data_IF_259325708725
#
_entry.id   IF_259325708725
#
_cell.length_a   1.000
_cell.length_b   1.000
_cell.length_c   1.000
_cell.angle_alpha   90.00
_cell.angle_beta   90.00
_cell.angle_gamma   90.00
#
_symmetry.space_group_name_H-M   'P 1'
#
loop_
_entity.id
_entity.type
_entity.pdbx_description
1 polymer ?
#
# COMPACT_ATOMS: atom_id res chain seq x y z
N UNK A 1 36.04 37.77 8.84
CA UNK A 1 34.52 36.93 8.15
C UNK A 1 34.82 35.65 7.17
N UNK A 2 35.01 34.93 7.33
CA UNK A 2 35.53 33.93 6.41
C UNK A 2 34.45 33.71 5.22
N UNK A 3 35.43 34.53 4.10
CA UNK A 3 34.15 34.43 2.73
C UNK A 3 33.85 32.70 2.85
N UNK A 4 33.08 32.54 2.78
CA UNK A 4 32.23 31.04 2.58
C UNK A 4 32.45 31.31 0.76
N UNK A 5 33.32 30.06 0.38
CA UNK A 5 33.75 29.82 -0.83
C UNK A 5 32.69 28.59 -1.22
N UNK A 6 31.26 29.10 -1.86
CA UNK A 6 30.07 27.91 -2.29
C UNK A 6 30.69 27.83 -3.66
N UNK A 7 30.77 26.53 -4.20
CA UNK A 7 30.97 25.81 -5.33
C UNK A 7 29.46 26.22 -6.43
N UNK A 8 30.14 26.45 -7.36
CA UNK A 8 28.65 26.77 -8.50
C UNK A 8 27.57 25.80 -8.63
N UNK A 9 27.87 24.51 -8.15
CA UNK A 9 26.51 23.56 -7.97
C UNK A 9 25.43 24.18 -6.40
N UNK A 10 26.10 24.22 -5.43
CA UNK A 10 25.95 24.60 -4.24
C UNK A 10 25.07 26.60 -4.17
N UNK A 11 25.55 27.06 -5.17
CA UNK A 11 24.93 28.48 -5.17
C UNK A 11 23.88 28.26 -6.21
N UNK A 12 23.73 27.29 -7.00
CA UNK A 12 22.67 27.09 -7.71
C UNK A 12 21.51 26.31 -6.79
N UNK A 13 21.81 25.83 -5.96
CA UNK A 13 20.72 25.14 -5.06
C UNK A 13 20.26 26.09 -4.22
N UNK A 14 21.23 26.56 -3.65
CA UNK A 14 20.59 27.66 -2.43
C UNK A 14 19.81 28.82 -2.99
N UNK A 15 20.13 29.49 -3.96
CA UNK A 15 19.49 30.35 -4.75
C UNK A 15 18.11 29.60 -5.14
N UNK A 16 17.97 28.32 -5.67
CA UNK A 16 16.57 28.08 -5.69
C UNK A 16 15.89 27.48 -4.91
N UNK A 17 16.21 27.54 -3.43
CA UNK A 17 15.88 27.07 -2.11
C UNK A 17 15.08 28.46 -1.72
N UNK A 18 15.60 29.70 -2.00
CA UNK A 18 15.26 30.90 -1.65
C UNK A 18 13.31 31.29 -1.93
N UNK A 19 13.04 30.81 -2.70
CA UNK A 19 11.79 30.92 -3.18
C UNK A 19 10.61 29.98 -2.47
N UNK A 20 11.27 28.80 -1.94
CA UNK A 20 11.12 27.79 -1.85
C UNK A 20 11.06 27.05 -0.41
N UNK A 21 9.75 27.07 0.39
CA UNK A 21 9.67 26.45 2.04
C UNK A 21 10.44 24.97 2.26
N UNK A 22 10.09 24.71 1.57
CA UNK A 22 10.26 23.00 1.24
C UNK A 22 9.94 22.42 -0.09
N UNK A 23 11.25 21.78 -0.72
CA UNK A 23 11.15 20.76 -1.75
C UNK A 23 12.17 19.31 -1.96
N UNK A 24 11.10 18.84 -1.99
CA UNK A 24 11.71 17.35 -2.52
C UNK A 24 12.82 17.10 -3.45
N UNK A 25 14.38 16.03 -3.35
CA UNK A 25 15.33 16.14 -4.20
C UNK A 25 15.45 16.00 -5.76
N UNK A 26 13.71 15.60 -6.57
CA UNK A 26 13.71 15.04 -7.70
C UNK A 26 13.18 16.35 -8.08
N UNK A 27 12.11 16.80 -7.26
CA UNK A 27 12.46 18.44 -7.76
C UNK A 27 13.28 19.59 -7.88
N UNK A 28 13.65 19.54 -7.15
CA UNK A 28 14.75 20.26 -6.63
C UNK A 28 16.01 20.04 -7.69
N UNK A 29 15.95 19.18 -8.48
CA UNK A 29 16.85 18.58 -9.52
C UNK A 29 16.38 18.79 -10.76
N UNK A 30 15.19 18.74 -10.97
CA UNK A 30 14.56 19.74 -11.82
C UNK A 30 14.34 21.12 -11.98
N UNK A 31 14.23 21.79 -11.05
CA UNK A 31 14.28 23.01 -11.41
C UNK A 31 15.44 24.00 -10.83
N UNK A 32 16.68 22.90 -10.88
CA UNK A 32 18.18 22.99 -11.02
C UNK A 32 18.92 22.72 -12.42
N UNK A 33 18.05 21.96 -13.08
CA UNK A 33 18.66 21.18 -13.78
C UNK A 33 19.82 20.86 -14.26
N UNK A 34 20.02 20.13 -12.85
CA UNK A 34 21.29 19.60 -12.57
C UNK A 34 20.53 18.14 -12.62
N UNK A 35 22.09 16.90 -12.68
CA UNK A 35 22.00 15.66 -12.20
C UNK A 35 21.42 15.31 -10.71
N UNK A 36 20.40 13.99 -10.16
CA UNK A 36 20.04 13.93 -9.10
C UNK A 36 21.58 13.88 -8.26
N UNK A 37 22.74 13.76 -8.41
CA UNK A 37 23.87 12.72 -8.08
C UNK A 37 24.28 14.71 -7.70
N UNK A 38 24.49 15.11 -8.64
CA UNK A 38 24.91 16.09 -8.22
C UNK A 38 24.18 17.36 -7.30
N UNK A 39 22.74 17.28 -7.23
CA UNK A 39 21.85 17.44 -6.35
C UNK A 39 22.24 16.81 -4.97
N UNK A 40 22.59 15.63 -4.40
CA UNK A 40 22.88 15.06 -3.80
C UNK A 40 23.95 15.81 -2.69
N UNK A 41 24.94 15.55 -3.64
CA UNK A 41 26.48 15.77 -3.30
C UNK A 41 26.16 17.47 -2.89
N UNK A 42 25.24 18.23 -3.73
CA UNK A 42 25.59 20.09 -3.67
C UNK A 42 24.98 20.12 -2.19
N UNK A 43 23.84 19.19 -1.59
CA UNK A 43 22.51 19.05 -0.57
C UNK A 43 23.72 18.91 0.99
N UNK A 44 24.53 17.80 0.72
CA UNK A 44 25.19 17.47 1.42
C UNK A 44 26.54 18.31 2.12
N UNK A 45 26.98 19.00 1.22
CA UNK A 45 27.82 19.87 1.40
C UNK A 45 27.60 21.13 2.33
N UNK A 46 26.16 21.70 1.23
CA UNK A 46 25.36 22.84 2.29
C UNK A 46 25.24 22.25 3.75
N UNK A 47 24.10 20.99 3.71
CA UNK A 47 24.38 20.67 5.12
C UNK A 47 25.00 20.51 6.17
N UNK A 48 26.72 20.36 6.03
CA UNK A 48 27.77 20.65 6.32
C UNK A 48 28.03 21.91 7.02
N UNK A 49 27.59 22.48 5.93
CA UNK A 49 27.98 23.92 5.83
C UNK A 49 26.90 24.76 6.71
N UNK A 50 25.97 24.08 7.21
CA UNK A 50 24.67 24.52 8.13
C UNK A 50 23.75 25.28 7.22
N UNK A 51 23.52 25.49 6.15
CA UNK A 51 22.87 26.17 4.66
C UNK A 51 21.32 25.51 5.13
N UNK A 52 21.63 24.31 4.76
CA UNK A 52 20.02 23.51 4.29
C UNK A 52 20.08 22.63 5.85
N UNK A 53 18.99 22.53 5.73
CA UNK A 53 18.23 21.30 6.72
C UNK A 53 17.67 20.18 5.47
N UNK A 54 17.91 18.67 5.85
CA UNK A 54 16.98 17.91 5.20
C UNK A 54 16.40 16.88 6.54
N UNK A 55 15.01 17.02 6.11
CA UNK A 55 14.14 16.10 7.10
C UNK A 55 13.36 14.67 6.02
N UNK A 56 13.56 13.47 6.93
CA UNK A 56 13.10 12.22 6.26
C UNK A 56 12.11 12.16 6.46
N UNK A 57 11.16 11.62 5.93
CA UNK A 57 9.70 10.96 6.03
C UNK A 57 9.77 9.75 5.02
N UNK A 58 9.43 9.05 6.61
CA UNK A 58 9.28 7.49 6.08
C UNK A 58 7.95 7.13 5.65
N UNK A 59 7.20 6.61 4.70
CA UNK A 59 5.92 6.20 4.66
C UNK A 59 5.71 5.00 4.19
N UNK A 60 4.68 4.40 4.28
CA UNK A 60 4.68 2.95 3.70
C UNK A 60 3.71 2.95 2.64
N UNK A 61 3.76 2.43 1.55
CA UNK A 61 3.18 2.19 0.43
C UNK A 61 2.60 0.30 -0.09
N UNK A 62 1.03 0.45 -0.30
CA UNK A 62 0.72 -0.76 0.29
C UNK A 62 0.17 -0.91 -1.61
N UNK A 63 0.68 -2.09 -1.75
CA UNK A 63 0.35 -2.21 -3.20
C UNK A 63 -0.84 -4.03 -2.79
N UNK A 64 -1.37 -4.37 -4.11
CA UNK A 64 -1.94 -5.84 -4.30
C UNK A 64 -0.55 -6.42 -4.51
N UNK A 65 -0.54 -7.85 -4.41
CA UNK A 65 0.24 -8.62 -4.56
C UNK A 65 -0.26 -8.97 -6.05
N UNK A 66 0.72 -8.88 -7.25
CA UNK A 66 0.48 -9.51 -8.56
C UNK A 66 1.20 -10.64 -8.85
N UNK A 67 0.58 -11.55 -9.33
CA UNK A 67 1.48 -12.85 -9.75
C UNK A 67 2.68 -12.50 -10.59
N UNK A 68 2.80 -11.78 -11.47
CA UNK A 68 3.31 -11.05 -12.42
C UNK A 68 5.11 -10.86 -12.09
N UNK A 69 5.32 -10.67 -10.50
CA UNK A 69 6.44 -10.49 -10.38
C UNK A 69 7.12 -11.45 -9.84
N UNK A 70 6.70 -12.85 -9.63
CA UNK A 70 7.75 -14.05 -8.84
C UNK A 70 7.65 -15.25 -10.30
N UNK A 71 7.97 -15.10 -11.36
CA UNK A 71 8.33 -15.82 -12.66
C UNK A 71 9.75 -16.16 -12.42
N UNK A 72 10.27 -16.90 -11.57
CA UNK A 72 11.13 -18.17 -10.91
C UNK A 72 10.76 -18.90 -12.05
N UNK A 73 11.72 -19.58 -13.08
CA UNK A 73 11.59 -20.09 -14.56
C UNK A 73 11.77 -21.67 -13.95
N UNK A 74 11.15 -22.04 -12.90
CA UNK A 74 10.63 -23.76 -12.93
C UNK A 74 9.06 -24.29 -13.75
N UNK A 75 9.20 -24.33 -14.92
CA UNK A 75 8.57 -25.20 -15.66
C UNK A 75 7.86 -26.39 -15.36
N UNK A 76 6.71 -25.94 -14.35
CA UNK A 76 5.57 -26.73 -14.15
C UNK A 76 4.20 -25.99 -14.11
N UNK A 77 3.29 -26.52 -15.14
CA UNK A 77 2.05 -26.20 -15.39
C UNK A 77 1.20 -26.46 -14.46
N UNK A 78 0.92 -25.47 -13.24
CA UNK A 78 -0.09 -25.46 -12.17
C UNK A 78 -1.23 -24.39 -12.85
N UNK A 79 -2.44 -24.98 -12.58
CA UNK A 79 -3.70 -25.01 -12.70
C UNK A 79 -3.85 -23.89 -11.95
N UNK A 80 -3.66 -22.56 -11.97
CA UNK A 80 -3.31 -21.70 -11.10
C UNK A 80 -5.04 -20.72 -11.71
N UNK A 81 -6.05 -20.44 -10.79
CA UNK A 81 -6.98 -19.61 -10.73
C UNK A 81 -6.65 -18.58 -11.66
N UNK A 82 -7.39 -17.79 -12.55
CA UNK A 82 -7.00 -16.05 -13.23
C UNK A 82 -6.99 -15.47 -12.30
N UNK A 83 -6.05 -14.22 -12.27
CA UNK A 83 -5.77 -12.99 -11.54
C UNK A 83 -7.49 -12.21 -11.12
N UNK A 84 -8.14 -12.21 -11.25
CA UNK A 84 -9.35 -12.36 -11.03
C UNK A 84 -9.83 -12.72 -9.48
N UNK A 85 -9.36 -14.03 -9.57
CA UNK A 85 -10.09 -14.92 -8.32
C UNK A 85 -9.75 -15.00 -7.29
N UNK A 86 -7.96 -14.68 -7.10
CA UNK A 86 -7.02 -13.80 -6.44
C UNK A 86 -7.62 -13.21 -4.79
N UNK A 87 -8.19 -12.07 -5.84
CA UNK A 87 -8.17 -10.99 -4.72
C UNK A 87 -9.85 -10.97 -3.66
N UNK A 88 -10.71 -12.10 -4.45
CA UNK A 88 -11.57 -12.61 -3.12
C UNK A 88 -11.40 -12.98 -2.23
N UNK A 89 -12.17 -12.48 -1.52
CA UNK A 89 -11.53 -13.10 0.03
C UNK A 89 -12.30 -14.45 0.43
N UNK A 90 -11.99 -15.07 1.38
CA UNK A 90 -12.39 -17.24 1.00
C UNK A 90 -13.98 -16.69 1.50
N UNK A 91 -14.31 -15.99 2.91
CA UNK A 91 -15.74 -15.48 3.07
C UNK A 91 -16.65 -15.12 1.89
N UNK A 92 -16.06 -14.34 1.23
CA UNK A 92 -17.02 -13.73 -0.18
C UNK A 92 -17.19 -15.01 -0.97
N UNK A 93 -16.21 -15.66 -1.70
CA UNK A 93 -16.38 -16.67 -2.16
C UNK A 93 -17.36 -18.12 -2.11
N UNK A 94 -17.26 -18.13 -0.31
CA UNK A 94 -18.43 -19.02 0.18
C UNK A 94 -19.80 -18.16 0.04
N UNK A 95 -19.86 -17.11 0.43
CA UNK A 95 -21.39 -16.41 0.21
C UNK A 95 -21.65 -16.11 -1.29
N UNK A 96 -21.12 -16.03 -2.25
CA UNK A 96 -20.98 -16.44 -3.51
C UNK A 96 -21.53 -17.58 -4.14
N UNK A 97 -20.62 -18.89 -3.25
CA UNK A 97 -21.34 -20.17 -3.61
C UNK A 97 -23.11 -20.69 -3.02
N UNK A 98 -22.68 -20.07 -2.01
CA UNK A 98 -24.48 -20.59 -1.65
C UNK A 98 -25.37 -19.59 -2.14
N UNK A 99 -25.00 -18.32 -2.60
CA UNK A 99 -26.22 -17.89 -3.75
C UNK A 99 -26.22 -18.45 -5.17
N UNK A 100 -25.60 -18.96 -5.74
CA UNK A 100 -25.39 -19.32 -6.78
C UNK A 100 -26.21 -20.73 -6.66
N UNK A 101 -26.60 -21.41 -5.96
CA UNK A 101 -27.23 -22.58 -6.09
C UNK A 101 -28.77 -22.30 -5.31
N UNK A 102 -28.75 -20.44 -5.22
CA UNK A 102 -30.63 -20.26 -4.87
C UNK A 102 -30.71 -21.03 -3.40
N UNK A 103 -30.21 -21.57 -2.86
CA UNK A 103 -30.59 -21.75 -1.47
C UNK A 103 -30.10 -20.57 -0.44
N UNK A 104 -31.34 -20.98 0.71
CA UNK A 104 -31.16 -19.77 1.78
C UNK A 104 -30.39 -20.69 2.98
N UNK A 105 -30.73 -21.93 2.79
CA UNK A 105 -29.31 -22.49 3.87
C UNK A 105 -28.57 -23.77 3.08
N UNK A 106 -27.71 -24.34 3.60
CA UNK A 106 -26.96 -25.49 2.84
C UNK A 106 -26.01 -26.09 4.04
N UNK A 107 -25.98 -26.99 3.87
CA UNK A 107 -24.84 -28.02 5.34
C UNK A 107 -23.70 -27.66 4.70
N UNK A 108 -22.49 -27.27 5.66
CA UNK A 108 -21.44 -27.49 5.46
C UNK A 108 -20.32 -28.22 4.75
N UNK A 109 -20.63 -29.76 4.87
CA UNK A 109 -20.30 -30.67 3.97
C UNK A 109 -20.54 -30.13 2.64
N UNK A 110 -21.98 -30.29 2.07
CA UNK A 110 -22.23 -29.80 0.84
C UNK A 110 -21.29 -28.35 0.12
N UNK A 111 -21.31 -27.61 0.98
CA UNK A 111 -20.69 -26.38 0.38
C UNK A 111 -19.27 -26.69 0.13
N UNK A 112 -18.93 -27.14 0.86
CA UNK A 112 -17.15 -27.88 1.25
C UNK A 112 -16.58 -28.17 -0.23
N UNK A 113 -17.44 -29.01 -0.64
CA UNK A 113 -17.10 -29.54 -2.01
C UNK A 113 -17.76 -28.95 -2.98
N UNK A 114 -18.35 -27.75 -2.59
CA UNK A 114 -18.55 -26.54 -4.18
C UNK A 114 -17.63 -25.39 -4.01
N UNK A 115 -16.73 -25.26 -3.33
CA UNK A 115 -15.99 -24.15 -2.87
C UNK A 115 -14.34 -24.63 -3.66
N UNK A 116 -13.95 -25.59 -3.63
CA UNK A 116 -12.76 -25.92 -4.31
C UNK A 116 -11.67 -25.10 -3.59
N UNK A 117 -12.06 -25.16 -2.08
CA UNK A 117 -10.38 -24.06 -0.80
C UNK A 117 -10.44 -25.18 -0.40
N UNK A 118 -9.08 -24.84 0.11
CA UNK A 118 -8.13 -25.96 1.26
C UNK A 118 -9.28 -25.84 2.78
N UNK A 119 -8.91 -26.84 2.74
CA UNK A 119 -10.22 -27.08 4.83
C UNK A 119 -9.96 -25.97 5.44
N UNK A 120 -8.22 -25.25 5.80
CA UNK A 120 -8.17 -24.01 6.75
C UNK A 120 -8.43 -23.17 5.75
N UNK A 121 -8.50 -22.29 4.84
CA UNK A 121 -9.29 -21.12 3.97
C UNK A 121 -11.03 -21.57 4.09
N UNK A 122 -11.14 -22.74 4.04
CA UNK A 122 -12.96 -22.78 3.97
C UNK A 122 -12.80 -22.71 5.52
N UNK A 123 -12.86 -23.25 6.10
CA UNK A 123 -12.88 -22.83 7.83
C UNK A 123 -12.51 -21.70 8.06
N UNK A 124 -11.61 -20.92 8.05
CA UNK A 124 -11.45 -19.44 8.35
C UNK A 124 -12.74 -18.91 7.23
N UNK A 125 -13.04 -19.06 6.65
CA UNK A 125 -13.55 -18.49 5.59
C UNK A 125 -14.94 -18.30 6.46
N UNK A 126 -15.13 -19.16 6.32
CA UNK A 126 -17.10 -19.61 7.36
C UNK A 126 -16.57 -18.49 8.93
N UNK A 127 -15.93 -18.76 9.36
CA UNK A 127 -15.38 -17.94 10.50
C UNK A 127 -15.97 -16.42 10.51
N UNK A 128 -14.99 -16.04 9.25
CA UNK A 128 -15.20 -14.20 8.83
C UNK A 128 -16.37 -14.00 8.33
N UNK A 129 -17.06 -14.68 7.70
CA UNK A 129 -18.58 -14.65 7.14
C UNK A 129 -19.38 -14.44 8.13
N UNK A 130 -19.60 -15.67 9.47
CA UNK A 130 -20.10 -15.35 10.47
C UNK A 130 -20.03 -14.25 11.10
N UNK A 131 -18.28 -13.30 11.41
CA UNK A 131 -18.05 -12.07 12.07
C UNK A 131 -18.65 -11.10 11.62
N UNK A 132 -18.70 -11.21 10.10
CA UNK A 132 -19.37 -9.95 9.32
C UNK A 132 -20.64 -9.88 9.15
N UNK A 133 -21.28 -11.24 10.05
CA UNK A 133 -22.57 -11.18 9.76
C UNK A 133 -23.18 -11.40 8.65
N UNK A 134 -22.68 -11.83 7.61
CA UNK A 134 -23.16 -12.39 6.52
C UNK A 134 -23.87 -14.03 6.46
N UNK A 135 -23.45 -14.49 7.45
CA UNK A 135 -24.20 -16.17 7.39
C UNK A 135 -23.99 -15.72 8.80
N UNK A 136 -25.23 -16.86 9.40
CA UNK A 136 -25.57 -17.41 10.65
C UNK A 136 -25.51 -18.79 10.49
N UNK A 137 -24.27 -19.75 11.32
CA UNK A 137 -24.16 -20.72 11.54
C UNK A 137 -25.15 -21.91 13.07
N UNK A 138 -25.70 -22.75 12.42
CA UNK A 138 -26.62 -23.43 13.02
C UNK A 138 -26.39 -24.88 12.72
N UNK A 139 -25.53 -25.57 14.19
CA UNK A 139 -24.77 -26.67 13.73
C UNK A 139 -24.14 -26.96 12.57
N UNK A 140 -24.56 -27.53 12.04
CA UNK A 140 -23.81 -28.18 10.57
C UNK A 140 -24.17 -27.61 9.43
N UNK A 141 -25.13 -26.42 9.39
CA UNK A 141 -26.13 -25.51 8.25
C UNK A 141 -25.80 -24.30 8.43
N UNK A 142 -25.69 -23.23 7.37
CA UNK A 142 -25.47 -22.19 7.60
C UNK A 142 -26.57 -21.58 6.25
N UNK A 143 -26.85 -20.35 6.79
CA UNK A 143 -28.51 -19.11 6.18
C UNK A 143 -27.00 -18.20 5.95
N UNK A 144 -27.46 -17.85 4.86
CA UNK A 144 -27.04 -16.21 4.50
C UNK A 144 -28.48 -15.19 4.84
N UNK A 145 -27.73 -14.14 5.54
CA UNK A 145 -28.17 -13.13 5.77
C UNK A 145 -28.72 -11.67 4.97
N UNK A 146 -29.34 -10.99 5.48
CA UNK A 146 -29.60 -9.90 4.45
C UNK A 146 -28.36 -9.05 4.37
N UNK A 147 -27.16 -9.22 5.20
CA UNK A 147 -26.26 -8.57 5.15
C UNK A 147 -25.32 -9.01 4.53
N UNK A 148 -25.65 -10.33 3.69
CA UNK A 148 -24.38 -10.53 2.88
C UNK A 148 -23.84 -9.96 1.66
N UNK A 149 -24.60 -8.33 1.04
CA UNK A 149 -24.38 -7.76 0.44
C UNK A 149 -23.79 -6.79 0.72
N UNK A 150 -23.10 -6.60 1.60
CA UNK A 150 -22.61 -5.60 2.46
C UNK A 150 -20.98 -5.96 2.02
N UNK A 151 -20.20 -4.71 1.65
CA UNK A 151 -18.73 -5.27 2.10
C UNK A 151 -18.19 -5.03 2.72
N UNK A 152 -17.04 -5.81 3.40
CA UNK A 152 -16.30 -5.70 4.62
C UNK A 152 -14.96 -4.53 4.55
N UNK A 153 -14.73 -4.06 5.52
CA UNK A 153 -13.35 -2.96 5.40
C UNK A 153 -12.08 -4.05 4.49
N UNK A 154 -11.97 -5.20 4.41
CA UNK A 154 -11.08 -5.69 3.51
C UNK A 154 -11.01 -5.43 2.43
N UNK A 155 -12.53 -6.04 1.99
CA UNK A 155 -13.13 -5.44 0.05
C UNK A 155 -13.22 -4.54 0.16
N UNK A 156 -13.41 -3.37 0.58
CA UNK A 156 -13.46 -2.18 0.54
C UNK A 156 -11.93 -1.69 0.50
N UNK A 157 -11.35 -2.13 1.10
CA UNK A 157 -9.52 -1.30 0.91
C UNK A 157 -8.96 -2.42 -0.16
N UNK A 158 -9.49 -3.59 -0.77
CA UNK A 158 -8.69 -4.46 -1.54
C UNK A 158 -9.36 -4.14 -3.05
N UNK A 159 -10.91 -3.00 -3.08
CA UNK A 159 -11.10 -2.30 -4.15
C UNK A 159 -10.33 -1.01 -4.23
N UNK A 160 -10.40 -0.02 -3.31
CA UNK A 160 -9.53 0.98 -3.25
C UNK A 160 -8.36 0.87 -4.08
N UNK A 161 -7.12 -0.21 -3.49
CA UNK A 161 -5.83 -0.53 -3.83
C UNK A 161 -5.80 -0.71 -5.14
N UNK A 162 -7.40 -1.97 -6.00
CA UNK A 162 -7.15 -2.68 -7.07
C UNK A 162 -7.17 -1.28 -8.03
N UNK A 163 -8.31 -0.33 -7.66
CA UNK A 163 -7.95 0.88 -8.73
C UNK A 163 -7.12 1.82 -8.50
N UNK A 164 -6.37 2.17 -7.66
CA UNK A 164 -5.49 3.09 -7.25
C UNK A 164 -4.07 3.09 -7.82
N UNK A 165 -3.88 1.00 -7.92
CA UNK A 165 -2.72 0.34 -8.16
C UNK A 165 -1.69 0.44 -6.65
N UNK A 166 -1.43 1.46 -6.07
CA UNK A 166 -0.87 1.85 -5.04
C UNK A 166 -1.40 2.80 -4.02
N UNK A 167 -0.90 3.07 -2.46
CA UNK A 167 -1.63 3.66 -1.65
C UNK A 167 -0.46 3.68 -0.53
N UNK A 168 -0.61 5.13 -0.35
CA UNK A 168 0.44 5.65 1.11
C UNK A 168 -0.60 5.03 2.28
N UNK A 169 -0.01 4.68 3.54
CA UNK A 169 -0.38 4.50 4.66
C UNK A 169 -1.23 6.03 5.50
N UNK A 170 -0.64 7.10 4.81
CA UNK A 170 -0.79 8.42 5.31
C UNK A 170 -1.97 8.76 4.74
N UNK A 171 -2.43 8.34 3.52
CA UNK A 171 -3.70 8.61 3.01
C UNK A 171 -4.94 7.55 3.81
N UNK A 172 -4.76 6.93 4.08
CA UNK A 172 -5.74 6.05 4.75
C UNK A 172 -6.21 6.59 6.11
N UNK A 173 -7.81 6.03 5.57
CA UNK A 173 -9.09 7.32 6.50
C UNK A 173 -8.74 5.41 7.71
N UNK A 174 -9.06 6.08 9.06
CA UNK A 174 -9.46 5.13 10.11
C UNK A 174 -9.36 3.89 9.93
N UNK A 175 -10.79 4.28 9.00
CA UNK A 175 -11.82 2.86 9.02
C UNK A 175 -10.78 1.77 7.77
N UNK A 176 -9.75 2.43 6.72
CA UNK A 176 -9.23 1.58 5.90
C UNK A 176 -8.06 1.25 6.53
N UNK A 177 -7.79 1.98 7.40
CA UNK A 177 -6.01 1.05 8.40
C UNK A 177 -6.87 0.43 9.40
N UNK A 178 -8.70 0.48 9.78
CA UNK A 178 -8.40 -1.16 10.39
C UNK A 178 -8.49 -1.90 9.26
N UNK A 179 -9.34 -1.96 8.04
CA UNK A 179 -9.38 -2.48 7.01
C UNK A 179 -7.54 -3.53 6.53
N UNK A 180 -6.80 -2.33 6.43
CA UNK A 180 -5.58 -2.96 6.20
C UNK A 180 -5.16 -3.87 7.59
N UNK A 181 -5.34 -3.58 8.86
CA UNK A 181 -4.63 -4.00 10.01
C UNK A 181 -5.37 -6.17 10.12
N UNK A 182 -6.39 -5.50 9.64
CA UNK A 182 -6.93 -7.34 9.23
C UNK A 182 -6.35 -8.13 8.25
N UNK A 183 -6.11 -7.66 6.75
CA UNK A 183 -5.77 -8.20 5.67
C UNK A 183 -4.16 -8.39 5.59
N UNK A 184 -3.77 -7.50 6.53
CA UNK A 184 -1.92 -7.71 6.90
C UNK A 184 -1.53 -8.94 7.67
N UNK A 185 -2.62 -9.54 8.11
CA UNK A 185 -2.87 -10.66 8.74
C UNK A 185 -2.93 -11.81 8.13
N UNK A 186 -3.78 -11.32 6.46
CA UNK A 186 -3.58 -12.85 5.75
C UNK A 186 -2.59 -12.48 4.63
N UNK A 187 -1.97 -13.53 4.58
CA UNK A 187 -0.50 -13.30 3.19
C UNK A 187 -1.32 -13.88 1.68
N UNK A 188 -0.51 -13.14 1.04
CA UNK A 188 -0.49 -13.07 -0.27
C UNK A 188 -1.67 -12.05 -1.15
N UNK A 189 -2.28 -10.92 -0.08
CA UNK A 189 -3.14 -9.87 -0.43
C UNK A 189 -2.24 -8.53 -0.59
N UNK A 190 -1.52 -8.45 0.29
CA UNK A 190 -0.62 -7.05 0.53
C UNK A 190 0.44 -7.15 0.37
N UNK A 191 1.68 -6.14 -0.61
CA UNK A 191 2.42 -5.88 -0.48
C UNK A 191 2.95 -4.78 0.23
N UNK A 192 3.90 -4.41 1.11
CA UNK A 192 4.24 -3.56 1.78
C UNK A 192 5.72 -3.06 1.26
N UNK A 193 5.68 -1.39 0.93
CA UNK A 193 7.38 -0.95 1.26
C UNK A 193 7.30 0.35 1.20
N UNK A 194 8.47 0.44 1.92
CA UNK A 194 8.80 1.67 2.73
C UNK A 194 9.39 2.70 1.74
N UNK A 195 9.01 4.15 1.25
CA UNK A 195 9.48 5.08 0.57
C UNK A 195 9.33 6.26 1.18
N UNK A 196 11.29 6.23 1.35
CA UNK A 196 11.95 7.62 1.70
C UNK A 196 11.49 8.87 1.04
N UNK A 197 10.91 9.87 1.67
CA UNK A 197 11.02 11.01 0.78
C UNK A 197 11.84 12.33 1.40
N UNK A 198 12.66 12.70 1.05
CA UNK A 198 13.85 14.18 1.77
C UNK A 198 12.90 15.53 1.51
N UNK A 199 12.92 16.17 2.29
CA UNK A 199 12.16 17.32 2.39
C UNK A 199 13.49 18.19 2.90
N UNK A 200 14.06 19.05 2.12
CA UNK A 200 14.89 20.08 1.93
C UNK A 200 14.66 21.25 2.13
N UNK A 201 15.01 22.29 3.37
CA UNK A 201 14.87 23.24 3.37
C UNK A 201 15.85 24.35 3.96
N UNK A 202 15.66 26.04 3.69
CA UNK A 202 16.96 26.83 3.90
C UNK A 202 17.01 26.97 5.35
N UNK A 203 18.08 26.78 5.93
CA UNK A 203 18.53 26.84 7.62
C UNK A 203 18.50 28.90 7.69
N UNK A 204 18.18 29.32 9.08
CA UNK A 204 18.52 30.61 8.97
C UNK A 204 19.70 30.95 7.91
N UNK A 205 20.97 30.12 8.44
CA UNK A 205 22.17 31.16 8.04
C UNK A 205 22.23 31.12 6.60
N UNK A 206 21.10 29.68 6.08
CA UNK A 206 21.13 29.73 4.42
C UNK A 206 20.41 30.65 4.01
N UNK A 207 19.56 31.15 4.87
CA UNK A 207 18.64 32.42 4.26
C UNK A 207 19.41 33.65 3.83
N UNK A 208 20.30 33.73 5.13
CA UNK A 208 21.43 35.12 5.17
C UNK A 208 22.22 34.93 4.29
N UNK A 209 22.65 33.70 3.74
CA UNK A 209 24.06 33.92 2.43
C UNK A 209 23.20 33.68 0.93
N UNK A 210 21.99 33.63 1.35
CA UNK A 210 21.50 33.52 -0.56
C UNK A 210 20.51 34.79 -0.71
N UNK A 211 20.45 35.59 0.40
CA UNK A 211 20.02 37.12 0.12
C UNK A 211 20.49 38.12 0.27
#
# INVERSE_FOLDING_TARGET
MTELNLHKIEKKILLSLVKLDKIDIEKLASITNLSLDNVRRGIEWLKYKGMVSVSVHKDSIVQLISESSERSNDGHPSDKPHVSDNLTLPERRIVNAIKNKHQKNIKIGELAKLCSMSNIEFSVGIQNAVRNGWLNKAADTLKITGNSEKLSLEETLLDKISRLKKIRLSELSDRELDGFTLLKKRPGYLKETIEKTFDISLTNEGKKVAS
#
